data_IF_393052578524
#
_entry.id   IF_393052578524
#
_cell.length_a   1.000
_cell.length_b   1.000
_cell.length_c   1.000
_cell.angle_alpha   90.00
_cell.angle_beta   90.00
_cell.angle_gamma   90.00
#
_symmetry.space_group_name_H-M   'P 1'
#
loop_
_entity.id
_entity.type
_entity.pdbx_description
1 polymer ?
#
# COMPACT_ATOMS: atom_id res chain seq x y z
N UNK A 1 -31.36 -48.29 -39.50
CA UNK A 1 -29.87 -47.68 -39.78
C UNK A 1 -30.57 -46.28 -40.31
N UNK A 2 -30.41 -45.19 -40.06
CA UNK A 2 -30.55 -43.61 -41.01
C UNK A 2 -29.45 -43.83 -41.90
N UNK A 3 -29.36 -43.29 -43.27
CA UNK A 3 -28.28 -42.79 -44.08
C UNK A 3 -27.91 -41.77 -43.50
N UNK A 4 -26.02 -42.40 -43.90
CA UNK A 4 -25.41 -41.22 -43.32
C UNK A 4 -25.58 -40.25 -44.48
N UNK A 5 -25.15 -39.20 -43.79
CA UNK A 5 -25.12 -37.66 -44.47
C UNK A 5 -23.96 -37.59 -45.74
N UNK A 6 -24.74 -36.99 -47.05
CA UNK A 6 -23.07 -36.39 -47.97
C UNK A 6 -22.46 -35.86 -47.27
N UNK A 7 -21.23 -35.88 -47.98
CA UNK A 7 -19.69 -35.27 -47.68
C UNK A 7 -19.73 -33.84 -48.07
N UNK A 8 -20.86 -33.25 -48.47
CA UNK A 8 -20.76 -31.95 -48.74
C UNK A 8 -21.33 -31.39 -47.57
N UNK A 9 -22.14 -31.72 -46.78
CA UNK A 9 -22.94 -31.16 -45.41
C UNK A 9 -21.58 -31.62 -44.26
N UNK A 10 -20.93 -32.18 -44.18
CA UNK A 10 -19.81 -33.03 -43.13
C UNK A 10 -19.24 -31.40 -43.20
N UNK A 11 -18.19 -30.84 -44.29
CA UNK A 11 -17.40 -29.84 -44.39
C UNK A 11 -17.69 -28.53 -43.19
N UNK A 12 -18.78 -28.04 -43.72
CA UNK A 12 -19.31 -26.45 -43.17
C UNK A 12 -19.69 -26.99 -41.68
N UNK A 13 -20.03 -27.91 -41.14
CA UNK A 13 -19.68 -28.64 -39.68
C UNK A 13 -18.69 -29.05 -39.10
N UNK A 14 -17.54 -29.68 -39.58
CA UNK A 14 -17.01 -29.65 -39.29
C UNK A 14 -15.82 -28.09 -38.76
N UNK A 15 -16.03 -27.02 -40.12
CA UNK A 15 -15.65 -25.78 -39.72
C UNK A 15 -15.91 -24.90 -38.48
N UNK A 16 -17.47 -25.08 -38.86
CA UNK A 16 -18.58 -24.74 -37.87
C UNK A 16 -17.48 -25.03 -36.29
N UNK A 17 -17.39 -26.61 -35.77
CA UNK A 17 -17.27 -27.34 -35.06
C UNK A 17 -15.95 -26.74 -34.43
N UNK A 18 -14.91 -26.34 -35.68
CA UNK A 18 -13.80 -26.02 -35.36
C UNK A 18 -13.63 -24.43 -34.68
N UNK A 19 -14.46 -23.62 -35.61
CA UNK A 19 -14.58 -21.99 -34.74
C UNK A 19 -14.84 -22.40 -33.69
N UNK A 20 -16.03 -22.99 -33.22
CA UNK A 20 -16.52 -22.98 -31.85
C UNK A 20 -15.22 -23.13 -30.60
N UNK A 21 -14.53 -24.74 -31.11
CA UNK A 21 -13.66 -25.02 -29.91
C UNK A 21 -12.43 -24.36 -30.20
N UNK A 22 -12.08 -23.43 -31.16
CA UNK A 22 -10.86 -22.62 -31.12
C UNK A 22 -11.70 -20.97 -30.33
N UNK A 23 -13.13 -20.80 -30.45
CA UNK A 23 -13.36 -19.29 -29.86
C UNK A 23 -13.43 -19.93 -28.04
N UNK A 24 -14.23 -20.91 -27.90
CA UNK A 24 -13.80 -21.44 -26.76
C UNK A 24 -12.45 -22.10 -25.91
N UNK A 25 -11.54 -22.51 -26.27
CA UNK A 25 -10.06 -22.32 -26.55
C UNK A 25 -9.55 -20.78 -25.90
N UNK A 26 -9.84 -19.81 -27.14
CA UNK A 26 -9.58 -18.43 -26.30
C UNK A 26 -9.98 -18.06 -25.25
N UNK A 27 -11.02 -18.09 -24.96
CA UNK A 27 -11.92 -17.54 -23.91
C UNK A 27 -11.38 -18.10 -22.67
N UNK A 28 -11.09 -19.57 -22.73
CA UNK A 28 -10.57 -20.69 -21.61
C UNK A 28 -9.23 -19.92 -21.31
N UNK A 29 -8.03 -19.90 -22.10
CA UNK A 29 -6.71 -19.00 -22.41
C UNK A 29 -6.82 -17.57 -21.71
N UNK A 30 -7.68 -16.79 -21.86
CA UNK A 30 -7.98 -14.77 -21.65
C UNK A 30 -8.08 -15.58 -20.14
N UNK A 31 -9.46 -16.12 -19.87
CA UNK A 31 -9.72 -15.91 -18.02
C UNK A 31 -8.65 -16.83 -17.51
N UNK A 32 -7.77 -17.81 -17.93
CA UNK A 32 -6.74 -18.26 -17.35
C UNK A 32 -5.59 -17.10 -16.90
N UNK A 33 -5.28 -16.51 -18.18
CA UNK A 33 -4.48 -15.08 -18.17
C UNK A 33 -4.84 -14.51 -16.53
N UNK A 34 -6.12 -13.82 -17.18
CA UNK A 34 -6.65 -12.91 -16.08
C UNK A 34 -7.06 -13.39 -14.79
N UNK A 35 -7.09 -14.59 -14.68
CA UNK A 35 -6.96 -15.30 -13.21
C UNK A 35 -5.43 -15.16 -12.27
N UNK A 36 -4.63 -15.46 -13.26
CA UNK A 36 -2.95 -15.45 -12.75
C UNK A 36 -2.44 -14.11 -13.03
N UNK A 37 -2.69 -13.11 -13.84
CA UNK A 37 -2.29 -12.18 -13.77
C UNK A 37 -2.82 -10.64 -12.73
N UNK A 38 -4.43 -11.09 -12.09
CA UNK A 38 -5.34 -10.25 -12.00
C UNK A 38 -6.00 -10.96 -10.46
N UNK A 39 -4.97 -11.86 -9.95
CA UNK A 39 -6.29 -12.91 -8.73
C UNK A 39 -7.39 -12.32 -7.75
N UNK A 40 -8.40 -12.29 -8.32
CA UNK A 40 -9.67 -11.99 -7.39
C UNK A 40 -9.51 -12.58 -5.95
N UNK A 41 -8.83 -12.64 -5.37
CA UNK A 41 -8.29 -13.29 -4.41
C UNK A 41 -7.35 -12.16 -3.42
N UNK A 42 -6.65 -11.23 -4.00
CA UNK A 42 -6.10 -9.95 -3.38
C UNK A 42 -4.76 -10.40 -3.03
N UNK A 43 -4.12 -11.37 -3.74
CA UNK A 43 -2.42 -11.90 -3.34
C UNK A 43 -1.79 -10.90 -4.14
N UNK A 44 -2.09 -9.37 -4.52
CA UNK A 44 -1.60 -8.87 -5.26
C UNK A 44 -0.78 -7.88 -4.06
N UNK A 45 1.05 -8.08 -4.58
CA UNK A 45 1.84 -7.72 -4.13
C UNK A 45 1.55 -5.92 -4.03
N UNK A 46 2.52 -5.06 -3.49
CA UNK A 46 2.29 -3.64 -3.14
C UNK A 46 3.11 -3.41 -5.08
N UNK A 47 2.66 -2.65 -5.43
CA UNK A 47 3.16 -2.32 -6.78
C UNK A 47 4.30 -1.87 -6.41
N UNK A 48 5.50 -2.31 -7.45
CA UNK A 48 6.82 -1.36 -7.47
C UNK A 48 7.28 0.00 -7.53
N UNK A 49 7.93 0.77 -6.12
CA UNK A 49 7.84 1.79 -6.15
C UNK A 49 9.17 2.04 -6.84
N UNK A 50 9.09 3.63 -7.44
CA UNK A 50 10.35 4.02 -7.93
C UNK A 50 10.93 3.89 -7.51
N UNK A 51 11.69 4.13 -6.24
CA UNK A 51 12.93 4.35 -5.95
C UNK A 51 12.51 3.34 -4.35
N UNK A 52 13.33 2.74 -3.94
CA UNK A 52 13.27 1.82 -2.17
C UNK A 52 13.28 2.69 -1.47
N UNK A 53 12.15 2.87 -0.24
CA UNK A 53 11.80 3.53 0.67
C UNK A 53 12.14 2.49 1.93
N UNK A 54 13.34 2.12 2.86
CA UNK A 54 13.07 0.99 4.05
C UNK A 54 12.48 1.88 5.02
N UNK A 55 11.64 2.01 5.73
CA UNK A 55 10.99 2.43 6.60
C UNK A 55 11.81 1.28 8.10
N UNK A 56 12.68 0.67 8.33
CA UNK A 56 13.01 0.05 8.60
C UNK A 56 14.06 0.75 9.43
N UNK A 57 15.12 1.91 8.40
CA UNK A 57 16.27 2.66 8.87
C UNK A 57 15.64 4.00 9.52
N UNK A 58 14.15 4.07 9.01
CA UNK A 58 13.78 5.59 9.53
C UNK A 58 12.67 5.59 10.54
N UNK A 59 11.35 4.70 10.39
CA UNK A 59 10.94 5.08 11.63
C UNK A 59 10.91 3.50 12.45
N UNK A 60 11.60 2.58 12.38
CA UNK A 60 11.83 1.38 13.07
C UNK A 60 13.14 1.70 14.74
N UNK A 61 13.12 0.77 14.93
CA UNK A 61 13.55 1.10 16.51
C UNK A 61 15.29 1.61 16.45
N UNK A 62 15.80 2.29 17.44
CA UNK A 62 16.93 2.73 17.71
C UNK A 62 17.87 1.01 17.71
N UNK A 63 17.44 0.23 18.98
CA UNK A 63 17.71 -0.88 19.02
C UNK A 63 18.09 -1.56 18.15
N UNK A 64 17.70 -1.57 16.63
CA UNK A 64 17.43 -2.26 15.93
C UNK A 64 18.21 -1.64 14.95
N UNK A 65 19.17 -0.69 14.95
CA UNK A 65 19.60 0.31 13.65
C UNK A 65 18.32 1.04 12.96
N UNK A 66 17.61 1.17 12.92
CA UNK A 66 16.50 2.33 12.86
C UNK A 66 17.09 3.99 13.59
N UNK A 67 16.53 4.74 13.45
CA UNK A 67 16.07 6.37 13.69
C UNK A 67 15.29 6.70 14.32
N UNK A 68 14.55 5.71 14.86
CA UNK A 68 13.12 6.10 15.15
C UNK A 68 12.09 7.33 15.31
N UNK A 69 12.17 7.63 13.67
CA UNK A 69 11.85 8.87 13.55
C UNK A 69 10.15 8.77 13.60
N UNK A 70 9.28 9.84 14.13
CA UNK A 70 7.75 9.80 14.30
C UNK A 70 7.14 9.88 12.91
N UNK A 71 6.11 8.83 12.80
CA UNK A 71 5.52 9.00 11.84
C UNK A 71 5.23 10.01 11.27
N UNK A 72 4.38 10.83 12.01
CA UNK A 72 3.74 12.66 11.98
C UNK A 72 4.81 13.20 11.43
N UNK A 73 5.98 13.40 11.40
CA UNK A 73 7.45 13.90 10.95
C UNK A 73 7.42 14.22 9.58
N UNK A 74 6.94 12.58 8.65
CA UNK A 74 7.10 12.74 7.09
C UNK A 74 5.89 12.93 6.96
N UNK A 75 4.63 12.12 7.53
CA UNK A 75 3.25 12.30 7.11
C UNK A 75 2.50 13.21 7.80
N UNK A 76 3.03 14.70 7.92
CA UNK A 76 2.43 15.83 8.38
C UNK A 76 0.97 15.86 8.56
N UNK A 77 0.27 15.87 7.38
CA UNK A 77 -0.41 16.17 7.62
C UNK A 77 -1.92 15.37 7.87
N UNK A 78 -1.66 13.92 8.62
CA UNK A 78 -2.12 12.96 9.48
C UNK A 78 -2.65 13.43 10.30
N UNK A 79 -2.42 14.17 11.26
CA UNK A 79 -2.82 14.68 12.45
C UNK A 79 -4.14 15.39 12.30
N UNK A 80 -3.88 16.42 11.25
CA UNK A 80 -5.10 17.35 11.18
C UNK A 80 -5.84 17.49 9.71
N UNK A 81 -5.79 16.77 8.82
CA UNK A 81 -6.48 16.15 7.77
C UNK A 81 -7.07 15.16 7.18
N UNK A 82 -7.80 15.40 6.19
CA UNK A 82 -7.71 14.31 5.82
C UNK A 82 -7.50 12.80 4.86
N UNK A 83 -6.44 13.49 4.44
CA UNK A 83 -5.42 13.03 3.88
C UNK A 83 -4.20 12.61 4.36
N UNK A 84 -3.42 11.44 4.69
CA UNK A 84 -2.18 11.25 4.85
C UNK A 84 -1.22 11.00 3.55
N UNK A 85 -0.94 12.54 3.26
CA UNK A 85 -0.33 12.88 2.09
C UNK A 85 1.46 12.31 2.20
N UNK A 86 1.91 11.72 0.95
CA UNK A 86 3.37 11.35 1.10
C UNK A 86 3.92 12.66 1.09
N UNK A 87 5.12 12.70 1.90
CA UNK A 87 5.97 13.92 2.09
C UNK A 87 6.55 14.32 0.75
N UNK A 88 6.88 16.00 0.97
CA UNK A 88 7.46 16.20 -0.10
C UNK A 88 8.98 16.23 -0.78
N UNK A 89 9.89 15.85 -1.72
CA UNK A 89 11.11 15.80 -1.37
C UNK A 89 12.48 15.99 -0.91
N UNK A 90 11.43 17.82 -0.48
CA UNK A 90 12.31 18.59 0.14
C UNK A 90 12.61 17.87 1.55
N UNK A 91 11.89 17.55 2.07
CA UNK A 91 11.74 16.78 3.49
C UNK A 91 13.41 15.90 3.49
N UNK A 92 12.95 14.87 2.38
CA UNK A 92 14.58 14.02 2.41
C UNK A 92 15.44 14.65 2.58
N UNK A 93 15.39 15.66 1.80
CA UNK A 93 17.22 16.12 1.70
C UNK A 93 17.28 16.87 3.18
N UNK A 94 16.64 17.15 4.17
CA UNK A 94 16.85 18.00 5.42
C UNK A 94 17.80 17.38 5.85
N UNK A 95 17.56 15.94 5.87
CA UNK A 95 18.41 14.88 6.52
C UNK A 95 19.50 14.31 5.89
N UNK A 96 18.97 13.86 4.64
CA UNK A 96 19.83 13.02 3.47
C UNK A 96 21.62 14.49 2.73
N UNK A 97 21.26 15.75 3.24
CA UNK A 97 22.01 16.83 2.58
C UNK A 97 23.03 16.18 3.72
N UNK A 98 22.42 16.21 5.29
CA UNK A 98 23.67 16.29 6.61
C UNK A 98 24.01 15.07 6.67
N UNK A 99 23.50 13.92 6.46
CA UNK A 99 24.13 12.56 7.39
C UNK A 99 24.87 11.77 6.38
N UNK A 100 25.06 12.82 5.33
CA UNK A 100 26.31 12.57 4.49
C UNK A 100 26.96 12.95 4.46
N UNK A 101 27.44 13.88 5.39
CA UNK A 101 28.62 14.45 6.49
C UNK A 101 29.47 15.03 5.33
N UNK A 102 29.65 16.18 5.17
CA UNK A 102 30.73 16.62 4.35
C UNK A 102 31.83 15.97 3.44
N UNK A 103 31.67 16.14 2.47
CA UNK A 103 32.22 15.81 1.38
C UNK A 103 32.33 14.49 0.70
N UNK A 104 31.03 13.52 1.23
CA UNK A 104 30.51 12.46 -0.53
C UNK A 104 30.03 13.43 -1.88
N UNK A 105 31.02 13.99 -2.53
CA UNK A 105 30.93 13.63 -3.86
C UNK A 105 30.70 12.33 -4.71
N UNK A 106 29.64 12.15 -4.40
CA UNK A 106 29.03 11.07 -5.69
C UNK A 106 30.93 10.47 -6.52
N UNK A 107 31.55 10.09 -6.09
CA UNK A 107 33.20 10.07 -6.05
C UNK A 107 34.27 9.87 -5.01
N UNK A 108 33.85 10.08 -3.60
CA UNK A 108 34.61 9.72 -2.35
C UNK A 108 33.74 8.59 -1.44
N UNK A 109 35.04 7.06 -2.84
CA UNK A 109 34.37 5.60 -2.21
C UNK A 109 35.21 5.25 -0.68
N UNK A 110 35.69 6.30 -0.12
CA UNK A 110 36.95 5.62 0.65
C UNK A 110 36.18 5.60 2.50
N UNK A 111 35.37 5.68 2.91
CA UNK A 111 34.52 5.78 4.50
C UNK A 111 33.47 5.49 4.60
N UNK A 112 33.06 4.61 3.44
CA UNK A 112 31.35 3.98 3.64
C UNK A 112 32.09 2.41 2.88
N UNK A 113 32.62 1.64 4.14
CA UNK A 113 32.94 0.07 4.21
C UNK A 113 31.21 -0.51 4.50
N UNK A 114 30.52 -0.09 4.98
CA UNK A 114 29.33 -1.06 5.06
C UNK A 114 27.78 -0.67 4.60
N UNK A 115 27.92 0.62 3.54
CA UNK A 115 26.60 0.83 3.11
C UNK A 115 26.23 0.07 1.98
N UNK A 116 25.12 -0.82 1.80
CA UNK A 116 25.23 -1.35 0.57
C UNK A 116 25.21 -0.46 -0.69
N UNK A 117 25.93 -0.94 -1.85
CA UNK A 117 25.70 0.26 -3.15
C UNK A 117 24.71 0.84 -3.97
N UNK A 118 23.50 -0.09 -3.34
CA UNK A 118 22.50 -0.02 -3.69
C UNK A 118 21.29 0.96 -2.90
N UNK A 119 21.56 1.19 -1.91
CA UNK A 119 21.06 2.30 -1.14
C UNK A 119 21.73 3.42 -1.63
N UNK A 120 23.06 3.88 -1.20
CA UNK A 120 23.67 4.71 -1.81
C UNK A 120 23.26 5.48 -3.32
N UNK A 121 22.76 4.51 -4.21
CA UNK A 121 22.13 4.67 -5.83
C UNK A 121 20.76 5.40 -5.44
N UNK A 122 20.40 4.77 -4.39
CA UNK A 122 18.64 5.53 -4.03
C UNK A 122 18.53 7.03 -3.70
N UNK A 123 19.36 6.68 -2.52
CA UNK A 123 19.77 8.44 -2.15
C UNK A 123 19.95 9.20 -2.91
N UNK A 124 20.98 9.13 -4.05
CA UNK A 124 21.27 9.93 -5.36
C UNK A 124 20.26 10.29 -6.17
N UNK A 125 19.48 9.04 -6.19
CA UNK A 125 17.98 9.16 -7.26
C UNK A 125 16.91 10.52 -6.71
N UNK A 126 16.86 10.16 -5.01
CA UNK A 126 16.10 11.39 -4.29
C UNK A 126 17.25 12.62 -4.64
N UNK A 127 18.37 13.03 -4.06
CA UNK A 127 18.93 13.99 -4.49
C UNK A 127 18.88 14.78 -6.08
N UNK A 128 19.00 13.94 -7.38
CA UNK A 128 18.61 14.30 -8.45
C UNK A 128 16.99 14.98 -8.25
N UNK A 129 15.69 14.11 -7.98
CA UNK A 129 14.68 14.63 -8.14
C UNK A 129 14.61 15.72 -7.32
N UNK A 130 15.16 16.20 -6.24
CA UNK A 130 15.55 17.45 -5.50
C UNK A 130 15.78 18.50 -6.46
N UNK A 131 17.07 18.29 -6.91
CA UNK A 131 17.63 19.12 -7.59
C UNK A 131 16.92 19.51 -9.09
N UNK A 132 16.48 18.63 -9.62
CA UNK A 132 16.01 18.84 -10.93
C UNK A 132 14.14 19.73 -10.73
N UNK A 133 13.62 19.93 -9.35
CA UNK A 133 12.57 20.56 -8.75
C UNK A 133 11.50 19.70 -9.29
N UNK A 134 11.65 17.98 -9.27
CA UNK A 134 10.18 17.37 -10.00
C UNK A 134 10.13 16.12 -7.97
N UNK A 135 9.14 16.18 -8.59
CA UNK A 135 8.47 15.00 -7.49
C UNK A 135 8.90 13.69 -7.77
N UNK A 136 8.77 12.70 -6.75
CA UNK A 136 8.63 11.58 -7.35
C UNK A 136 7.36 10.96 -7.20
N UNK A 137 7.38 10.33 -8.13
CA UNK A 137 5.78 9.83 -8.94
C UNK A 137 5.37 8.29 -8.27
N UNK A 138 5.52 8.43 -7.10
CA UNK A 138 4.72 7.31 -6.10
C UNK A 138 3.97 6.18 -6.36
N UNK A 139 3.62 5.43 -6.46
CA UNK A 139 2.65 4.50 -6.63
C UNK A 139 2.05 4.16 -5.58
N UNK A 140 0.51 4.21 -5.33
CA UNK A 140 0.06 3.97 -4.17
C UNK A 140 -0.21 2.71 -4.07
N UNK A 141 0.20 2.34 -2.47
CA UNK A 141 0.09 1.03 -2.21
C UNK A 141 -1.99 0.88 -1.45
N UNK A 142 -2.28 1.62 -1.11
CA UNK A 142 -3.45 1.59 -0.31
C UNK A 142 -4.27 2.81 -1.04
N UNK A 143 -5.63 2.05 -1.80
CA UNK A 143 -6.64 3.19 -2.36
C UNK A 143 -7.84 2.77 -2.35
N UNK A 144 -8.51 3.73 -1.59
CA UNK A 144 -10.13 3.44 -1.64
C UNK A 144 -10.49 4.28 -3.36
N UNK A 145 -12.00 3.58 -3.19
CA UNK A 145 -12.77 4.26 -4.50
C UNK A 145 -12.93 5.61 -4.16
N UNK A 146 -12.83 6.52 -5.50
CA UNK A 146 -13.41 7.91 -5.27
C UNK A 146 -14.09 8.56 -4.46
N UNK A 147 -15.48 7.94 -4.93
CA UNK A 147 -16.97 8.04 -4.21
C UNK A 147 -16.81 7.74 -2.01
N UNK A 148 -15.82 7.58 -2.12
CA UNK A 148 -15.37 7.03 -0.47
C UNK A 148 -14.96 8.14 0.23
N UNK A 149 -15.26 8.82 1.14
CA UNK A 149 -14.69 9.85 2.33
C UNK A 149 -14.21 9.38 3.30
N UNK A 150 -12.55 9.12 3.45
CA UNK A 150 -11.98 8.92 5.08
C UNK A 150 -11.35 10.20 4.92
N UNK A 151 -11.58 10.29 6.58
CA UNK A 151 -10.92 11.57 7.03
C UNK A 151 -10.13 11.17 8.29
N UNK A 152 -8.23 11.18 7.86
CA UNK A 152 -7.65 10.64 8.92
C UNK A 152 -7.44 11.14 10.80
N UNK A 153 -7.68 12.51 10.33
CA UNK A 153 -7.70 13.24 11.69
C UNK A 153 -8.97 12.83 12.70
N UNK A 154 -10.21 12.74 12.15
CA UNK A 154 -10.73 12.03 12.70
C UNK A 154 -11.02 10.37 13.56
N UNK A 155 -10.43 9.76 12.43
CA UNK A 155 -10.00 8.27 13.03
C UNK A 155 -8.72 8.38 14.26
N UNK A 156 -8.12 9.22 13.11
CA UNK A 156 -6.67 9.29 14.61
C UNK A 156 -7.26 9.70 15.71
N UNK A 157 -8.37 10.84 16.25
CA UNK A 157 -8.29 11.23 16.91
C UNK A 157 -9.24 10.72 17.93
N UNK A 158 -9.81 9.58 16.95
CA UNK A 158 -10.65 8.42 18.27
C UNK A 158 -10.19 7.66 18.81
N UNK A 159 -8.76 7.00 18.38
CA UNK A 159 -7.93 6.29 19.08
C UNK A 159 -7.05 7.08 20.11
N UNK A 160 -6.67 8.41 19.73
CA UNK A 160 -5.62 9.13 20.37
C UNK A 160 -6.17 9.81 21.85
N UNK A 161 -7.69 10.31 22.26
CA UNK A 161 -8.14 10.98 22.62
C UNK A 161 -9.11 10.34 23.33
N UNK A 162 -9.88 11.02 24.33
CA UNK A 162 -10.94 10.84 25.18
C UNK A 162 -10.56 9.87 26.39
N UNK A 163 -11.95 9.51 27.14
CA UNK A 163 -11.51 8.80 28.44
C UNK A 163 -11.16 7.34 28.33
N UNK A 164 -10.36 6.58 29.13
CA UNK A 164 -9.88 5.12 28.67
C UNK A 164 -11.15 4.21 28.66
N UNK A 165 -11.27 3.66 27.71
CA UNK A 165 -11.75 2.77 26.76
C UNK A 165 -11.47 1.57 26.39
N UNK A 166 -11.75 0.15 26.57
CA UNK A 166 -11.55 -0.88 25.54
C UNK A 166 -12.33 -0.68 24.68
N UNK A 167 -11.48 -1.02 23.10
CA UNK A 167 -12.45 -0.93 21.89
C UNK A 167 -11.75 -2.67 21.23
N UNK A 168 -12.57 -3.32 20.25
CA UNK A 168 -12.18 -4.47 19.47
C UNK A 168 -11.96 -3.94 17.86
N UNK A 169 -10.82 -4.29 17.55
CA UNK A 169 -10.85 -3.27 16.23
C UNK A 169 -11.30 -4.90 15.67
N UNK A 170 -12.06 -5.07 14.03
CA UNK A 170 -11.80 -6.14 13.22
C UNK A 170 -10.52 -5.39 12.24
N UNK A 171 -9.87 -4.85 12.55
CA UNK A 171 -8.42 -4.84 11.74
C UNK A 171 -7.09 -5.13 12.58
N UNK A 172 -6.31 -6.02 12.14
CA UNK A 172 -5.41 -6.69 12.89
C UNK A 172 -5.53 -8.00 13.47
N UNK A 173 -4.76 -8.24 14.86
CA UNK A 173 -4.49 -9.71 15.29
C UNK A 173 -6.44 -9.66 16.37
N UNK A 174 -7.45 -8.60 16.14
CA UNK A 174 -8.93 -8.88 16.32
C UNK A 174 -8.66 -8.56 17.96
N UNK A 175 -7.45 -8.09 18.82
CA UNK A 175 -7.35 -7.98 20.50
C UNK A 175 -7.74 -7.35 20.63
N UNK A 176 -8.72 -6.54 22.29
CA UNK A 176 -9.26 -5.67 22.14
C UNK A 176 -8.18 -4.76 22.80
N UNK A 177 -7.80 -3.63 22.32
CA UNK A 177 -7.09 -2.42 22.83
C UNK A 177 -7.38 -1.47 23.76
N UNK A 178 -6.39 -1.17 24.73
CA UNK A 178 -7.02 0.15 25.86
C UNK A 178 -6.83 1.33 25.02
N UNK A 179 -7.45 2.23 24.97
CA UNK A 179 -7.50 3.93 24.48
C UNK A 179 -7.37 4.62 25.86
N UNK A 180 -6.78 5.74 25.11
CA UNK A 180 -6.08 6.11 24.27
C UNK A 180 -4.32 5.79 23.91
N UNK A 181 -4.27 5.56 22.35
CA UNK A 181 -2.63 4.92 22.16
C UNK A 181 -1.96 6.21 21.74
N UNK A 182 -1.04 5.53 21.49
CA UNK A 182 -0.06 6.95 20.97
C UNK A 182 -0.34 7.24 19.58
N UNK A 183 0.28 8.23 18.99
CA UNK A 183 0.25 8.04 17.54
C UNK A 183 0.39 7.15 16.63
N UNK A 184 1.89 6.10 17.17
CA UNK A 184 2.19 5.36 16.43
C UNK A 184 1.79 3.96 16.54
N UNK A 185 1.11 4.29 17.33
CA UNK A 185 0.20 3.01 17.98
C UNK A 185 -0.73 2.89 17.20
N UNK A 186 -1.57 4.11 17.03
CA UNK A 186 -2.79 4.17 16.73
C UNK A 186 -2.95 4.21 14.71
N UNK A 187 -1.61 4.74 14.45
CA UNK A 187 -0.88 3.98 12.84
C UNK A 187 -1.31 2.18 12.60
N UNK A 188 0.06 1.78 13.38
CA UNK A 188 -0.30 0.40 13.35
C UNK A 188 -1.42 -0.58 13.24
N UNK A 189 -2.54 0.30 14.11
CA UNK A 189 -3.92 -0.25 14.02
C UNK A 189 -4.10 -0.38 12.43
N UNK A 190 -4.69 0.47 11.70
CA UNK A 190 -4.76 0.45 10.18
C UNK A 190 -3.67 -0.15 9.25
N UNK A 191 -2.36 0.42 9.31
CA UNK A 191 -1.37 0.24 8.74
C UNK A 191 -0.18 -1.49 8.52
N UNK A 192 -0.67 -1.50 9.94
CA UNK A 192 0.34 -2.96 10.49
C UNK A 192 1.88 -2.35 10.93
N UNK A 193 2.70 -2.87 11.14
CA UNK A 193 3.86 -2.81 11.69
C UNK A 193 4.75 -1.85 10.76
N UNK A 194 4.58 -1.13 9.98
CA UNK A 194 4.98 -0.13 8.91
C UNK A 194 6.66 0.18 9.41
N UNK A 195 7.00 0.33 10.41
CA UNK A 195 8.40 0.53 10.95
C UNK A 195 8.92 -0.64 10.84
N UNK A 196 8.87 -2.42 10.70
CA UNK A 196 9.54 -3.20 10.14
C UNK A 196 9.24 -3.47 8.77
N UNK A 197 8.57 -2.73 7.81
CA UNK A 197 8.71 -3.05 6.48
C UNK A 197 9.80 -2.12 5.55
N UNK A 198 10.76 -2.98 5.01
CA UNK A 198 11.67 -2.69 3.61
C UNK A 198 11.12 -1.78 2.56
N UNK A 199 9.84 -2.94 2.64
CA UNK A 199 9.05 -2.16 1.42
C UNK A 199 7.57 -2.33 1.95
N UNK A 200 6.41 -1.43 1.27
CA UNK A 200 5.31 -1.07 2.23
C UNK A 200 4.30 -1.94 1.26
N UNK A 201 3.82 -2.99 2.13
CA UNK A 201 2.82 -3.91 1.56
C UNK A 201 1.54 -3.61 2.32
N UNK A 202 0.50 -4.08 1.98
CA UNK A 202 -0.68 -3.84 2.38
C UNK A 202 -0.57 -4.97 3.50
N UNK A 203 -1.51 -4.68 4.61
CA UNK A 203 -1.58 -5.76 5.76
C UNK A 203 -2.10 -7.18 5.12
N UNK A 204 -2.23 -7.65 5.51
CA UNK A 204 -2.68 -9.65 4.73
C UNK A 204 -3.83 -9.33 5.85
N UNK A 205 -4.74 -9.63 5.17
CA UNK A 205 -6.55 -9.83 5.20
C UNK A 205 -7.22 -8.57 5.73
N UNK A 206 -6.44 -7.25 5.71
CA UNK A 206 -6.78 -5.99 5.94
C UNK A 206 -6.92 -5.05 4.42
N UNK A 207 -7.99 -5.66 3.65
CA UNK A 207 -8.45 -4.74 2.84
C UNK A 207 -9.51 -4.03 3.47
N UNK A 208 -9.19 -2.51 3.48
CA UNK A 208 -9.57 -1.20 3.42
C UNK A 208 -11.30 -1.34 2.56
N UNK A 209 -12.22 -2.52 2.61
CA UNK A 209 -13.50 -2.58 2.12
C UNK A 209 -14.34 -2.22 3.22
N UNK A 210 -15.67 -1.88 2.38
CA UNK A 210 -17.00 -1.36 3.21
C UNK A 210 -17.12 -2.28 4.72
N UNK A 211 -16.92 -3.59 4.79
CA UNK A 211 -17.45 -4.28 5.84
C UNK A 211 -16.74 -4.05 7.07
N UNK A 212 -15.06 -3.78 6.72
CA UNK A 212 -14.03 -3.42 7.91
C UNK A 212 -14.52 -1.86 8.50
N UNK A 213 -15.01 -1.15 7.33
CA UNK A 213 -15.10 0.16 8.14
C UNK A 213 -16.37 -0.03 9.09
N UNK A 214 -17.80 -0.63 8.32
CA UNK A 214 -18.74 -0.91 8.68
C UNK A 214 -18.93 -1.52 10.37
N UNK A 215 -17.98 -2.92 10.35
CA UNK A 215 -17.75 -3.77 11.24
C UNK A 215 -17.44 -2.82 12.60
N UNK A 216 -16.06 -1.57 12.47
CA UNK A 216 -15.68 -0.98 12.97
C UNK A 216 -16.73 -0.34 14.01
N UNK A 217 -17.07 0.95 13.07
CA UNK A 217 -18.33 1.51 13.48
C UNK A 217 -19.51 0.77 14.20
N UNK A 218 -19.81 -0.57 14.08
CA UNK A 218 -21.06 -1.08 14.80
C UNK A 218 -20.43 -1.34 16.24
N UNK A 219 -19.44 -1.96 16.17
CA UNK A 219 -18.77 -2.60 17.27
C UNK A 219 -18.69 -1.11 18.34
N UNK A 220 -18.24 -0.06 17.92
CA UNK A 220 -17.61 1.15 18.64
C UNK A 220 -19.14 2.35 18.88
N UNK A 221 -19.98 1.69 18.35
CA UNK A 221 -21.27 2.82 18.17
C UNK A 221 -21.19 4.38 17.60
N UNK A 222 -20.25 4.18 16.64
CA UNK A 222 -20.15 5.10 15.71
C UNK A 222 -20.85 5.04 14.55
N UNK A 223 -21.75 6.17 13.77
CA UNK A 223 -22.32 6.44 12.74
C UNK A 223 -22.09 5.87 11.30
N UNK A 224 -23.11 4.75 11.07
CA UNK A 224 -23.44 4.15 10.01
C UNK A 224 -23.48 4.38 8.60
N UNK A 225 -24.11 5.91 9.02
CA UNK A 225 -24.75 6.10 7.88
C UNK A 225 -24.24 6.22 6.56
N UNK A 226 -25.13 6.09 5.62
CA UNK A 226 -23.90 5.81 4.65
C UNK A 226 -23.34 7.46 3.70
N UNK A 227 -24.45 8.03 3.89
CA UNK A 227 -23.85 9.72 3.70
C UNK A 227 -22.53 10.07 4.11
N UNK A 228 -22.03 9.53 5.69
CA UNK A 228 -20.98 10.19 6.09
C UNK A 228 -19.76 9.76 5.50
N UNK A 229 -19.82 8.43 4.39
CA UNK A 229 -19.03 7.69 4.35
C UNK A 229 -19.09 8.11 2.76
N UNK A 230 -20.11 8.20 2.11
CA UNK A 230 -20.15 8.34 0.49
C UNK A 230 -21.10 9.86 0.47
N UNK A 231 -19.99 10.19 -0.95
CA UNK A 231 -20.48 11.91 -1.62
C UNK A 231 -20.55 11.84 -3.12
#
# INVERSE_FOLDING_TARGET
MPPLPPTRQLIPLAIAGFIVTAIVAFILVVLFISWFSNPPFGWGNAPDQPIPFPHTVHAGAVEEGGHAIQCEFCHRNVTTGAAATVPAVEVCVICHKQINGSNVTVGAREQIEDLNPDQLVNIQRVLDKHTEGRPIDWERVHRMPDHVRFVHEAHLRFLTQGEPRQVTLPVGDEKPINLPVTTAEACSVCHGDVAHMAEVQPQQGQSLKMGTCLDCHRENDVSTDCTICHK
#
